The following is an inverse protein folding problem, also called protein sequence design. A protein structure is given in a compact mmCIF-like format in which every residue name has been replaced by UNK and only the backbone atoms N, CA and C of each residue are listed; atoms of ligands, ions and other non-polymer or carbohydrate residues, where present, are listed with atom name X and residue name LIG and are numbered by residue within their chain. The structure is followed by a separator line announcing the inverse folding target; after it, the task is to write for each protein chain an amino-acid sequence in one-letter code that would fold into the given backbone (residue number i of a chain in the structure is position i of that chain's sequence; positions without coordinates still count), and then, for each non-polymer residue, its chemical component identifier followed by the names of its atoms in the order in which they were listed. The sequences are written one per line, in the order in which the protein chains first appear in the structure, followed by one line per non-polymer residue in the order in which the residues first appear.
data_IF_684862841191
#
_entry.id   IF_684862841191
#
_cell.length_a   1.000
_cell.length_b   1.000
_cell.length_c   1.000
_cell.angle_alpha   90.00
_cell.angle_beta   90.00
_cell.angle_gamma   90.00
#
_symmetry.space_group_name_H-M   'P 1'
#
loop_
_entity.id
_entity.type
_entity.pdbx_description
1 polymer ?
#
# COMPACT_ATOMS: atom_id res chain seq x y z
N UNK A 1 7.67 8.15 -7.79
CA UNK A 1 6.72 7.21 -7.99
C UNK A 1 5.57 8.14 -7.75
N UNK A 2 3.82 7.53 -7.99
CA UNK A 2 2.82 8.67 -7.79
C UNK A 2 2.21 9.73 -8.47
N UNK A 3 3.40 11.24 -7.62
CA UNK A 3 3.26 11.96 -8.24
C UNK A 3 3.79 12.60 -9.73
N UNK A 4 4.52 11.61 -9.91
CA UNK A 4 5.12 11.50 -11.46
C UNK A 4 4.60 10.43 -12.66
N UNK A 5 3.29 10.02 -11.52
CA UNK A 5 2.41 8.90 -12.89
C UNK A 5 1.68 9.67 -13.85
N UNK A 6 1.91 10.96 -13.81
CA UNK A 6 1.24 11.99 -15.03
C UNK A 6 2.04 13.11 -15.40
N UNK A 7 1.66 13.59 -16.59
CA UNK A 7 2.39 14.56 -17.44
C UNK A 7 2.49 16.07 -16.60
N UNK A 8 3.23 16.74 -16.23
CA UNK A 8 3.33 18.03 -16.09
C UNK A 8 3.21 19.03 -17.10
N UNK A 9 2.76 20.02 -16.60
CA UNK A 9 2.62 21.52 -17.83
C UNK A 9 4.53 21.71 -18.34
N UNK A 10 4.99 21.77 -17.36
CA UNK A 10 6.50 21.74 -17.75
C UNK A 10 6.99 20.70 -18.56
N UNK A 11 6.50 19.60 -18.34
CA UNK A 11 7.26 18.63 -19.48
C UNK A 11 6.68 18.78 -21.06
N UNK A 12 5.61 19.52 -21.35
CA UNK A 12 5.67 20.18 -22.39
C UNK A 12 6.00 21.53 -22.91
N UNK A 13 5.73 22.36 -21.89
CA UNK A 13 6.40 23.72 -22.13
C UNK A 13 8.01 23.87 -22.17
N UNK A 14 9.31 23.54 -21.36
CA UNK A 14 10.47 23.14 -21.30
C UNK A 14 10.77 22.60 -23.12
N UNK A 15 10.24 21.39 -23.43
CA UNK A 15 10.41 21.17 -24.60
C UNK A 15 10.34 21.94 -25.92
N UNK A 16 8.62 22.87 -25.74
CA UNK A 16 8.44 23.60 -26.71
C UNK A 16 9.39 24.82 -26.35
N UNK A 17 9.40 25.61 -25.59
CA UNK A 17 10.71 26.65 -25.09
C UNK A 17 11.83 26.60 -26.12
N UNK A 18 12.43 25.28 -25.77
CA UNK A 18 14.03 25.13 -26.01
C UNK A 18 13.85 25.06 -27.74
N UNK A 19 12.35 24.58 -28.29
CA UNK A 19 12.16 24.23 -29.84
C UNK A 19 12.27 25.85 -30.39
N UNK A 20 11.45 26.44 -29.01
CA UNK A 20 11.22 28.06 -30.12
C UNK A 20 12.60 29.06 -30.31
N UNK A 21 12.58 28.61 -29.31
CA UNK A 21 14.25 29.46 -28.50
C UNK A 21 15.97 29.00 -29.81
N UNK A 22 15.69 27.56 -30.10
CA UNK A 22 16.40 26.72 -30.54
C UNK A 22 17.99 26.72 -29.92
N UNK A 23 18.06 26.76 -28.58
CA UNK A 23 18.29 26.54 -27.67
C UNK A 23 18.09 25.59 -26.11
N UNK A 24 19.18 25.17 -25.59
CA UNK A 24 18.74 24.13 -24.44
C UNK A 24 17.98 25.12 -23.25
N UNK A 25 16.73 24.10 -22.73
CA UNK A 25 16.06 25.26 -21.74
C UNK A 25 16.43 24.38 -20.78
N UNK A 26 16.25 24.71 -19.67
CA UNK A 26 16.67 23.83 -18.27
C UNK A 26 15.81 24.55 -17.26
N UNK A 27 14.78 23.83 -16.62
CA UNK A 27 14.08 24.28 -15.61
C UNK A 27 13.83 23.25 -14.47
N UNK A 28 14.15 24.23 -13.21
CA UNK A 28 14.55 23.11 -11.81
C UNK A 28 13.02 23.75 -10.73
N UNK A 29 11.94 22.57 -10.27
CA UNK A 29 11.35 23.10 -9.47
C UNK A 29 12.07 23.20 -8.07
N UNK A 30 11.49 24.60 -7.71
CA UNK A 30 11.88 24.85 -6.22
C UNK A 30 11.07 23.66 -5.02
N UNK A 31 11.38 23.84 -3.83
CA UNK A 31 10.54 23.17 -2.76
C UNK A 31 9.46 23.52 -2.50
N UNK A 32 8.95 25.37 -2.75
CA UNK A 32 7.78 25.36 -2.59
C UNK A 32 6.96 25.51 -3.41
N UNK A 33 7.76 25.82 -4.73
CA UNK A 33 6.42 25.15 -6.13
C UNK A 33 5.76 23.59 -5.96
N UNK A 34 6.91 22.94 -5.80
CA UNK A 34 6.48 21.40 -5.57
C UNK A 34 5.60 21.46 -4.37
N UNK A 35 5.70 22.08 -3.77
CA UNK A 35 4.05 21.84 -2.56
C UNK A 35 2.88 22.61 -3.13
N UNK A 36 3.14 23.31 -3.77
CA UNK A 36 1.67 24.19 -4.54
C UNK A 36 1.35 23.81 -5.71
N UNK A 37 2.14 22.74 -5.99
CA UNK A 37 1.75 22.76 -7.65
C UNK A 37 1.24 21.04 -8.12
N UNK A 38 2.74 19.96 -7.34
CA UNK A 38 2.79 18.70 -7.80
C UNK A 38 1.46 17.96 -6.82
N UNK A 39 0.94 16.74 -7.72
CA UNK A 39 -0.72 15.80 -7.20
C UNK A 39 -0.29 15.82 -6.00
N UNK A 40 -1.26 15.54 -5.09
CA UNK A 40 -1.56 15.43 -3.24
C UNK A 40 -2.41 13.89 -3.79
N UNK A 41 -2.21 13.48 -2.53
CA UNK A 41 -2.86 12.29 -1.84
C UNK A 41 -2.88 12.14 -0.89
N UNK A 42 -3.71 11.26 -0.31
CA UNK A 42 -4.16 11.00 1.27
C UNK A 42 -4.88 12.05 2.19
N UNK A 43 -5.82 12.94 1.18
CA UNK A 43 -7.09 13.76 1.79
C UNK A 43 -7.71 13.01 1.76
N UNK A 44 -8.55 12.81 2.78
CA UNK A 44 -9.76 11.82 3.09
C UNK A 44 -10.42 11.78 4.63
N UNK A 45 -11.63 11.80 4.80
CA UNK A 45 -12.60 12.26 5.68
C UNK A 45 -13.03 10.75 5.90
N UNK A 46 -13.27 9.70 7.25
CA UNK A 46 -14.17 8.97 7.01
C UNK A 46 -14.64 8.34 8.35
N UNK A 47 -16.09 8.02 8.39
CA UNK A 47 -16.70 7.86 9.13
C UNK A 47 -16.80 6.55 9.48
N UNK A 48 -16.31 5.52 10.67
CA UNK A 48 -16.06 3.89 10.71
C UNK A 48 -17.40 3.64 11.63
N UNK A 49 -18.16 2.48 11.66
CA UNK A 49 -18.70 1.87 12.39
C UNK A 49 -18.88 0.58 12.31
N UNK A 50 -18.49 0.18 13.38
CA UNK A 50 -17.59 -1.42 13.62
C UNK A 50 -19.24 -2.42 14.54
N UNK A 51 -19.91 -3.20 14.20
CA UNK A 51 -20.52 -4.48 15.26
C UNK A 51 -19.56 -5.40 15.84
N UNK A 52 -19.63 -5.65 16.50
CA UNK A 52 -19.06 -6.80 17.54
C UNK A 52 -19.74 -7.72 18.30
N UNK A 53 -19.28 -8.70 18.32
CA UNK A 53 -20.30 -9.78 19.39
C UNK A 53 -19.39 -9.61 20.11
N UNK A 54 -19.83 -9.84 21.91
CA UNK A 54 -19.46 -9.92 22.91
C UNK A 54 -17.91 -10.67 23.10
N UNK A 55 -17.47 -11.02 22.65
CA UNK A 55 -16.08 -11.87 21.94
C UNK A 55 -14.98 -11.10 21.59
N UNK A 56 -15.36 -9.79 20.81
CA UNK A 56 -14.93 -8.64 20.34
C UNK A 56 -14.94 -9.10 18.84
N UNK A 57 -15.06 -10.26 18.35
CA UNK A 57 -15.27 -10.53 16.79
C UNK A 57 -16.38 -9.84 15.90
N UNK A 58 -16.11 -9.43 14.77
CA UNK A 58 -16.07 -8.40 14.01
C UNK A 58 -17.73 -9.30 13.09
N UNK A 59 -18.71 -8.83 13.78
CA UNK A 59 -19.95 -8.74 12.74
C UNK A 59 -20.33 -7.94 11.23
N UNK A 60 -19.72 -6.51 11.26
CA UNK A 60 -19.68 -5.81 10.01
C UNK A 60 -18.75 -4.63 10.27
N UNK A 61 -19.24 -4.20 9.10
CA UNK A 61 -18.16 -2.92 9.12
C UNK A 61 -19.24 -2.07 8.33
N UNK A 62 -19.30 -0.30 8.36
CA UNK A 62 -20.10 0.34 7.34
C UNK A 62 -19.50 1.67 8.13
N UNK A 63 -19.88 2.90 6.97
CA UNK A 63 -19.41 3.61 6.94
C UNK A 63 -18.90 4.48 6.02
N UNK A 64 -19.03 5.87 5.73
CA UNK A 64 -18.79 6.77 4.99
C UNK A 64 -16.73 7.67 4.35
N UNK A 65 -16.67 7.58 3.08
CA UNK A 65 -15.38 8.20 2.81
C UNK A 65 -15.68 9.14 1.90
N UNK A 66 -14.99 10.73 2.42
CA UNK A 66 -15.38 11.39 1.49
C UNK A 66 -13.57 11.67 1.27
N UNK A 67 -13.43 11.67 0.07
CA UNK A 67 -12.01 11.87 -0.65
C UNK A 67 -11.77 13.60 -1.20
N UNK A 68 -10.98 14.11 -1.28
CA UNK A 68 -10.35 14.99 -1.97
C UNK A 68 -10.08 15.01 -2.91
N UNK A 69 -10.60 14.82 -3.97
CA UNK A 69 -9.80 14.86 -5.65
C UNK A 69 -9.50 15.96 -6.35
N UNK A 70 -8.98 16.91 -5.59
CA UNK A 70 -8.72 18.21 -6.25
C UNK A 70 -9.51 19.13 -7.00
N UNK A 71 -8.71 19.86 -7.98
CA UNK A 71 -9.44 20.83 -9.14
C UNK A 71 -9.61 20.18 -10.57
N UNK A 72 -8.94 18.52 -10.49
CA UNK A 72 -8.80 17.49 -11.77
C UNK A 72 -9.19 16.29 -11.89
N UNK A 73 -9.66 15.57 -12.38
CA UNK A 73 -9.77 14.24 -12.34
C UNK A 73 -9.09 13.22 -13.18
N UNK A 74 -7.81 13.23 -13.37
CA UNK A 74 -6.95 12.47 -14.03
C UNK A 74 -7.22 10.54 -13.49
N UNK A 75 -7.15 11.00 -12.11
CA UNK A 75 -7.03 9.81 -11.23
C UNK A 75 -8.28 9.75 -10.61
N UNK A 76 -8.80 10.68 -9.75
CA UNK A 76 -9.15 10.96 -9.03
C UNK A 76 -10.45 9.84 -7.91
N UNK A 77 -11.32 9.53 -8.87
CA UNK A 77 -11.72 8.48 -8.14
C UNK A 77 -11.24 6.95 -7.64
N UNK A 78 -9.69 6.91 -8.38
CA UNK A 78 -8.95 5.36 -7.70
C UNK A 78 -9.09 5.42 -6.96
N UNK A 79 -8.33 6.09 -6.06
CA UNK A 79 -7.86 6.04 -4.82
C UNK A 79 -8.92 5.90 -4.09
N UNK A 80 -9.86 6.62 -3.95
CA UNK A 80 -10.94 6.59 -2.81
C UNK A 80 -11.64 5.38 -3.00
N UNK A 81 -11.79 4.30 -4.14
CA UNK A 81 -12.33 3.11 -4.55
C UNK A 81 -11.49 2.02 -3.78
N UNK A 82 -10.13 2.10 -4.18
CA UNK A 82 -9.08 1.60 -3.81
C UNK A 82 -9.35 1.05 -2.07
N UNK A 83 -8.99 2.20 -1.69
CA UNK A 83 -9.51 2.80 -0.33
C UNK A 83 -10.40 1.70 0.58
N UNK A 84 -11.78 2.07 -0.44
CA UNK A 84 -13.18 1.64 0.11
C UNK A 84 -12.76 0.10 0.24
N UNK A 85 -12.32 -0.29 -0.86
CA UNK A 85 -12.26 -1.98 -1.33
C UNK A 85 -11.08 -2.66 -0.16
N UNK A 86 -10.30 -2.09 0.36
CA UNK A 86 -9.55 -2.52 0.99
C UNK A 86 -9.43 -2.47 2.46
N UNK A 87 -10.50 -1.75 3.13
CA UNK A 87 -10.39 -1.48 4.12
C UNK A 87 -10.29 -2.25 5.49
N UNK A 88 -11.36 -4.02 4.81
CA UNK A 88 -11.12 -4.71 5.57
C UNK A 88 -9.72 -5.19 6.17
N UNK A 89 -9.22 -5.26 5.65
CA UNK A 89 -7.61 -5.42 5.19
C UNK A 89 -7.37 -7.50 5.43
N UNK A 90 -6.93 -7.39 6.57
CA UNK A 90 -6.46 -9.29 6.53
C UNK A 90 -7.99 -9.60 7.57
N UNK A 91 -9.17 -8.88 8.11
CA UNK A 91 -9.55 -9.07 8.95
C UNK A 91 -10.90 -10.03 8.24
N UNK A 92 -11.53 -11.41 8.91
CA UNK A 92 -12.90 -11.38 8.56
C UNK A 92 -14.10 -10.81 9.06
N UNK A 93 -14.99 -9.87 7.57
CA UNK A 93 -15.57 -9.13 7.64
C UNK A 93 -16.99 -9.34 6.81
N UNK A 94 -18.10 -9.84 8.03
CA UNK A 94 -18.93 -10.38 7.19
C UNK A 94 -19.92 -9.81 6.43
N UNK A 95 -20.14 -8.62 7.05
CA UNK A 95 -21.14 -8.07 6.53
C UNK A 95 -20.32 -6.05 6.01
N UNK A 96 -20.51 -5.65 4.74
CA UNK A 96 -19.39 -4.51 4.58
C UNK A 96 -20.59 -3.88 3.53
N UNK A 97 -20.37 -2.32 4.38
CA UNK A 97 -21.62 -0.90 3.55
C UNK A 97 -20.50 -0.01 3.66
N UNK A 98 -20.26 0.96 2.36
CA UNK A 98 -19.92 1.92 2.14
C UNK A 98 -20.24 2.69 1.78
N UNK A 99 -20.15 4.23 1.82
CA UNK A 99 -20.86 4.98 0.95
C UNK A 99 -19.93 5.67 0.39
N UNK A 100 -19.30 6.01 -0.79
CA UNK A 100 -18.08 7.11 -1.17
C UNK A 100 -18.08 7.80 -2.11
N UNK A 101 -17.83 9.14 -1.53
CA UNK A 101 -18.02 10.45 -1.89
C UNK A 101 -16.28 11.18 -2.99
N UNK A 102 -15.86 11.32 -4.15
CA UNK A 102 -15.07 11.93 -4.07
C UNK A 102 -15.48 13.59 -4.41
N UNK A 103 -15.11 14.44 -3.78
CA UNK A 103 -15.07 15.57 -4.01
C UNK A 103 -14.29 16.54 -4.57
N UNK A 104 -14.72 17.50 -5.81
CA UNK A 104 -13.80 18.19 -6.46
C UNK A 104 -13.61 19.83 -5.56
N UNK A 105 -12.45 19.80 -5.21
CA UNK A 105 -12.01 21.19 -4.55
C UNK A 105 -10.72 21.87 -5.44
N UNK A 106 -10.67 22.63 -4.56
CA UNK A 106 -9.59 23.86 -5.31
C UNK A 106 -7.73 23.95 -5.05
N UNK A 107 -8.08 22.61 -4.96
CA UNK A 107 -6.28 22.35 -4.55
C UNK A 107 -6.04 21.40 -5.85
N UNK A 108 -4.47 21.30 -5.53
CA UNK A 108 -3.91 20.44 -6.84
C UNK A 108 -4.64 19.17 -6.83
N UNK A 109 -4.80 18.50 -8.39
CA UNK A 109 -5.29 17.00 -8.33
C UNK A 109 -4.44 15.77 -7.57
N UNK A 110 -5.32 15.02 -6.93
CA UNK A 110 -5.22 13.72 -6.60
C UNK A 110 -4.66 12.62 -7.61
N UNK A 111 -3.84 11.68 -6.84
CA UNK A 111 -2.83 11.14 -7.91
C UNK A 111 -2.82 9.95 -7.04
N UNK A 112 -2.97 8.78 -7.27
CA UNK A 112 -2.20 7.41 -6.61
C UNK A 112 -0.61 7.25 -6.27
N UNK A 113 -0.38 7.55 -4.58
CA UNK A 113 0.43 7.77 -4.22
C UNK A 113 1.23 5.58 -4.12
N UNK A 114 2.60 5.75 -3.57
CA UNK A 114 2.64 3.90 -3.86
C UNK A 114 1.68 3.69 -2.15
N UNK A 115 0.81 2.59 -2.97
CA UNK A 115 -0.06 2.34 -2.14
C UNK A 115 -1.57 2.06 -2.67
N UNK A 116 -1.93 3.36 -3.57
CA UNK A 116 -2.85 4.40 -4.01
C UNK A 116 -4.31 3.99 -3.26
N UNK A 117 -4.04 4.32 -1.98
CA UNK A 117 -5.56 4.71 -1.34
C UNK A 117 -5.35 3.51 -0.10
N UNK A 118 -4.53 2.26 0.00
CA UNK A 118 -4.39 1.49 0.75
C UNK A 118 -4.05 1.82 2.36
N UNK A 119 -2.56 2.83 2.43
CA UNK A 119 -2.81 4.11 3.89
C UNK A 119 -3.25 4.45 4.34
N UNK A 120 -4.56 4.60 3.61
CA UNK A 120 -5.78 5.38 4.59
C UNK A 120 -6.07 4.48 5.05
N UNK A 121 -7.11 3.47 4.12
CA UNK A 121 -7.97 2.18 4.65
C UNK A 121 -7.10 1.71 5.69
N UNK A 122 -5.77 1.22 5.64
CA UNK A 122 -5.27 0.39 6.92
C UNK A 122 -4.88 1.69 8.28
N UNK A 123 -5.04 2.63 8.19
CA UNK A 123 -4.84 3.65 8.71
C UNK A 123 -6.46 3.60 9.40
N UNK A 124 -7.50 3.79 8.70
CA UNK A 124 -8.71 3.85 9.07
C UNK A 124 -9.14 2.55 9.71
N UNK A 125 -8.97 1.57 9.40
CA UNK A 125 -9.10 0.39 10.03
C UNK A 125 -8.38 -0.17 11.14
N UNK A 126 -7.33 -0.16 11.13
CA UNK A 126 -6.20 -0.04 12.57
C UNK A 126 -6.60 0.80 13.62
N UNK A 127 -6.65 2.21 13.51
CA UNK A 127 -7.17 2.84 14.00
C UNK A 127 -8.38 2.51 14.64
N UNK A 128 -9.33 1.89 14.17
CA UNK A 128 -10.75 1.51 14.69
C UNK A 128 -10.38 0.24 15.46
N UNK A 129 -9.72 -0.64 15.60
CA UNK A 129 -9.71 -1.73 16.58
C UNK A 129 -8.69 -1.08 17.09
N UNK A 130 -7.82 -0.49 17.37
CA UNK A 130 -7.32 0.37 18.46
C UNK A 130 -8.93 0.98 19.60
N UNK A 131 -9.26 1.65 18.66
CA UNK A 131 -10.66 2.21 19.72
C UNK A 131 -11.50 1.60 20.59
N UNK A 132 -11.57 -0.25 19.37
CA UNK A 132 -12.83 -1.46 20.03
C UNK A 132 -11.86 -2.46 21.32
N UNK A 133 -10.34 -2.13 20.94
CA UNK A 133 -9.23 -2.77 22.21
C UNK A 133 -9.60 -2.16 23.44
N UNK A 134 -9.69 -0.36 23.06
CA UNK A 134 -9.66 0.21 24.34
C UNK A 134 -11.53 0.19 24.71
N UNK A 135 -11.62 0.16 24.31
CA UNK A 135 -13.55 0.47 24.31
C UNK A 135 -13.93 -1.04 25.38
N UNK A 136 -13.26 -2.45 24.87
CA UNK A 136 -13.60 -3.49 25.36
C UNK A 136 -12.92 -3.45 26.70
N UNK A 137 -11.41 -3.20 26.53
CA UNK A 137 -10.30 -3.86 27.72
C UNK A 137 -9.71 -4.67 27.32
N UNK A 138 -9.89 -5.21 25.53
CA UNK A 138 -9.02 -6.41 25.58
C UNK A 138 -7.73 -6.08 25.10
N UNK A 139 -6.30 -6.84 24.87
CA UNK A 139 -5.44 -6.29 24.48
C UNK A 139 -5.21 -5.77 22.82
N UNK A 140 -4.53 -5.18 22.61
CA UNK A 140 -4.91 -4.76 20.72
C UNK A 140 -4.30 -5.60 20.06
N UNK A 141 -3.56 -6.21 20.63
CA UNK A 141 -3.12 -7.29 19.35
C UNK A 141 -3.94 -8.45 19.22
N UNK A 142 -4.42 -8.90 20.76
CA UNK A 142 -5.50 -9.86 21.11
C UNK A 142 -6.96 -9.16 20.15
N UNK A 143 -7.26 -8.52 19.87
CA UNK A 143 -8.59 -8.02 19.33
C UNK A 143 -7.95 -8.63 17.99
N UNK A 144 -7.37 -8.10 17.41
CA UNK A 144 -6.35 -7.88 16.08
C UNK A 144 -6.32 -9.86 16.05
N UNK A 145 -5.80 -10.46 16.39
CA UNK A 145 -5.54 -11.71 16.42
C UNK A 145 -6.87 -12.49 16.65
N UNK A 146 -7.80 -12.42 17.02
CA UNK A 146 -9.22 -13.07 16.43
C UNK A 146 -9.87 -12.98 15.99
N UNK A 147 -9.50 -11.63 14.97
CA UNK A 147 -10.14 -11.63 13.39
C UNK A 147 -9.62 -11.43 12.58
N UNK A 148 -8.32 -11.85 12.68
CA UNK A 148 -7.61 -12.69 11.39
C UNK A 148 -7.97 -13.34 10.80
N UNK A 149 -7.80 -13.52 9.50
CA UNK A 149 -8.14 -14.91 8.29
C UNK A 149 -7.44 -15.97 8.71
N UNK A 150 -7.77 -16.98 9.07
CA UNK A 150 -6.74 -17.93 9.11
C UNK A 150 -6.28 -18.66 8.14
N UNK A 151 -5.09 -19.46 8.25
CA UNK A 151 -4.22 -19.69 6.40
C UNK A 151 -4.96 -21.04 6.31
N UNK A 152 -5.74 -21.61 7.23
CA UNK A 152 -6.83 -22.82 6.48
C UNK A 152 -7.64 -22.09 5.47
N UNK A 153 -8.15 -20.66 5.34
CA UNK A 153 -9.69 -20.01 4.98
C UNK A 153 -8.76 -19.79 3.51
N UNK A 154 -7.71 -19.94 3.28
CA UNK A 154 -6.88 -19.42 1.90
C UNK A 154 -6.76 -20.42 1.08
N UNK A 155 -7.74 -19.93 -0.23
CA UNK A 155 -7.84 -18.44 -0.50
C UNK A 155 -9.07 -18.05 -0.30
N UNK A 156 -8.74 -16.66 0.15
CA UNK A 156 -10.37 -16.32 0.95
C UNK A 156 -10.75 -15.02 0.07
N UNK A 157 -12.03 -15.47 -0.16
CA UNK A 157 -13.13 -14.31 -0.99
C UNK A 157 -13.47 -13.26 -0.46
N UNK A 158 -13.00 -11.72 -0.58
CA UNK A 158 -13.34 -10.80 0.32
C UNK A 158 -14.70 -10.41 0.40
N UNK A 159 -15.29 -11.14 -0.92
CA UNK A 159 -17.44 -10.61 -1.30
C UNK A 159 -17.05 -9.68 -1.58
N UNK A 160 -16.10 -8.65 -2.17
CA UNK A 160 -15.98 -7.26 -2.90
C UNK A 160 -15.58 -7.38 -4.17
N UNK A 161 -15.49 -6.09 -5.15
CA UNK A 161 -15.20 -6.47 -6.65
C UNK A 161 -13.94 -5.02 -6.72
N UNK A 162 -13.04 -5.30 -7.03
CA UNK A 162 -11.60 -4.46 -7.04
C UNK A 162 -11.86 -3.58 -8.46
N UNK A 163 -11.02 -2.50 -8.49
CA UNK A 163 -11.23 -1.32 -9.56
C UNK A 163 -11.52 -1.97 -10.75
N UNK A 164 -10.29 -3.66 -11.24
CA UNK A 164 -10.39 -4.03 -12.64
C UNK A 164 -11.71 -4.46 -13.09
N UNK A 165 -12.75 -5.13 -12.16
CA UNK A 165 -13.55 -5.90 -12.20
C UNK A 165 -13.66 -7.29 -11.56
N UNK A 166 -12.84 -7.41 -11.37
CA UNK A 166 -12.21 -9.07 -10.67
C UNK A 166 -12.38 -9.09 -9.07
N UNK A 167 -13.16 -10.29 -8.46
CA UNK A 167 -13.17 -10.21 -7.00
C UNK A 167 -12.01 -10.16 -6.38
N UNK A 168 -12.10 -9.66 -4.94
CA UNK A 168 -10.85 -9.37 -4.33
C UNK A 168 -10.43 -10.58 -3.49
N UNK A 169 -9.66 -11.40 -4.14
CA UNK A 169 -9.05 -12.91 -3.42
C UNK A 169 -8.11 -12.74 -2.85
N UNK A 170 -7.50 -12.60 -1.65
CA UNK A 170 -6.62 -13.22 -0.98
C UNK A 170 -6.33 -14.87 -1.06
N UNK A 171 -4.99 -14.61 -1.93
CA UNK A 171 -4.60 -16.20 -2.62
C UNK A 171 -3.64 -17.34 -1.27
N UNK A 172 -3.36 -16.05 -0.50
CA UNK A 172 -2.37 -16.90 0.19
C UNK A 172 -1.95 -16.28 1.51
N UNK A 173 -1.65 -16.30 2.54
CA UNK A 173 -1.03 -16.43 3.67
C UNK A 173 -1.10 -16.56 4.89
N UNK A 174 -0.08 -16.27 5.79
CA UNK A 174 -0.36 -16.85 7.47
C UNK A 174 -0.35 -15.61 8.26
N UNK A 175 -1.83 -14.65 7.94
CA UNK A 175 -1.61 -13.61 9.28
C UNK A 175 -1.28 -13.80 10.58
N UNK A 176 -1.99 -14.53 10.97
CA UNK A 176 -1.86 -14.93 12.54
C UNK A 176 -0.26 -15.08 12.72
N UNK A 177 0.65 -15.73 12.34
CA UNK A 177 1.59 -16.28 12.82
C UNK A 177 2.47 -14.78 12.44
N UNK A 178 2.03 -14.18 11.02
CA UNK A 178 2.49 -12.91 10.34
C UNK A 178 2.60 -11.79 12.04
N UNK A 179 1.45 -11.62 12.16
CA UNK A 179 1.32 -11.07 13.68
C UNK A 179 1.98 -11.42 15.05
N UNK A 180 2.14 -12.53 14.90
CA UNK A 180 2.93 -13.11 16.32
C UNK A 180 4.32 -12.95 16.56
N UNK A 181 4.91 -13.39 15.13
CA UNK A 181 6.50 -12.76 14.71
C UNK A 181 6.76 -11.48 15.01
N UNK A 182 5.79 -10.54 14.41
CA UNK A 182 5.94 -8.71 14.74
C UNK A 182 5.84 -8.85 16.00
N UNK A 183 5.19 -9.27 16.84
CA UNK A 183 4.55 -8.71 18.26
C UNK A 183 6.19 -9.60 18.99
N UNK A 184 6.41 -10.75 18.88
CA UNK A 184 7.65 -11.34 19.27
C UNK A 184 9.07 -10.74 19.16
N UNK A 185 9.32 -10.14 17.94
CA UNK A 185 10.39 -9.52 17.17
C UNK A 185 10.28 -7.70 18.04
N UNK A 186 9.38 -7.49 17.80
CA UNK A 186 8.95 -5.94 18.81
C UNK A 186 8.96 -6.07 20.07
N UNK A 187 9.20 -7.30 20.88
CA UNK A 187 9.16 -7.21 22.14
C UNK A 187 7.61 -7.13 23.03
N UNK A 188 6.52 -6.74 22.39
CA UNK A 188 5.39 -6.21 22.85
C UNK A 188 4.95 -6.78 24.16
N UNK A 189 4.92 -7.65 24.71
CA UNK A 189 4.97 -8.00 25.77
C UNK A 189 5.40 -7.57 26.97
N UNK A 190 7.00 -7.11 26.45
CA UNK A 190 7.58 -6.23 27.70
C UNK A 190 7.61 -5.19 27.33
N UNK A 191 6.64 -4.01 26.47
CA UNK A 191 7.02 -2.98 26.45
C UNK A 191 6.27 -2.26 27.62
N UNK A 192 5.51 -2.61 28.14
CA UNK A 192 4.95 -1.76 29.77
C UNK A 192 5.97 -1.33 30.67
N UNK A 193 6.51 -2.84 30.77
CA UNK A 193 7.73 -2.50 31.40
C UNK A 193 8.90 -1.30 31.03
N UNK A 194 8.90 -1.25 29.69
CA UNK A 194 10.34 -0.59 29.28
C UNK A 194 10.00 0.93 28.87
N UNK A 195 8.58 0.99 28.91
CA UNK A 195 7.85 2.01 28.81
C UNK A 195 7.68 3.18 30.17
N UNK A 196 7.32 1.94 30.89
CA UNK A 196 7.64 2.55 32.47
C UNK A 196 9.19 3.21 33.47
N UNK A 197 10.20 2.40 32.54
CA UNK A 197 11.27 2.45 32.88
C UNK A 197 11.75 3.87 31.88
N UNK A 198 11.48 3.97 30.51
CA UNK A 198 11.89 4.97 29.97
C UNK A 198 11.20 6.61 30.38
N UNK A 199 10.07 6.70 30.90
CA UNK A 199 9.21 7.76 31.49
C UNK A 199 10.35 7.88 32.81
N UNK A 200 10.41 6.88 33.55
CA UNK A 200 11.46 6.95 35.20
C UNK A 200 13.20 8.08 34.40
N UNK A 201 13.20 7.64 33.27
CA UNK A 201 14.09 8.78 32.71
C UNK A 201 13.79 9.94 31.66
N UNK A 202 12.79 10.38 32.06
CA UNK A 202 12.11 11.30 31.46
C UNK A 202 11.94 11.62 29.74
N UNK A 203 12.17 9.82 28.86
CA UNK A 203 11.70 9.51 27.88
C UNK A 203 10.81 9.38 28.13
N UNK A 204 10.17 9.10 26.77
CA UNK A 204 8.55 8.73 26.17
C UNK A 204 8.38 7.84 25.08
N UNK A 205 8.05 6.68 25.15
CA UNK A 205 8.14 5.78 24.01
C UNK A 205 6.53 5.38 23.87
N UNK A 206 6.27 5.07 22.70
CA UNK A 206 5.48 4.41 22.02
C UNK A 206 5.27 3.31 21.48
N UNK A 207 4.63 2.17 21.09
CA UNK A 207 4.21 1.21 20.28
C UNK A 207 2.73 1.30 19.44
N UNK A 208 2.87 0.93 18.07
CA UNK A 208 1.79 0.62 17.42
C UNK A 208 1.78 -0.33 16.54
N UNK A 209 0.23 -0.88 16.70
CA UNK A 209 0.31 -2.21 16.05
C UNK A 209 -0.46 -1.94 14.50
N UNK A 210 0.18 -2.55 13.64
CA UNK A 210 -1.17 -2.11 12.30
C UNK A 210 -0.64 -3.65 11.33
N UNK A 211 -2.12 -3.99 10.68
CA UNK A 211 -1.65 -5.38 9.72
C UNK A 211 -2.35 -4.85 8.76
N UNK A 212 -1.76 -4.65 7.15
CA UNK A 212 -1.96 -4.48 5.99
C UNK A 212 -1.53 -5.83 5.00
N UNK A 213 -2.51 -5.82 4.30
CA UNK A 213 -2.33 -6.68 3.16
C UNK A 213 -2.35 -5.75 1.72
N UNK A 214 -0.98 -6.02 0.89
CA UNK A 214 -1.03 -5.35 -0.03
C UNK A 214 -1.06 -6.20 -1.52
N UNK A 215 -2.08 -5.79 -2.84
CA UNK A 215 -1.63 -6.39 -3.85
C UNK A 215 -0.53 -6.42 -4.28
N UNK A 216 0.18 -7.64 -4.94
CA UNK A 216 1.67 -7.17 -5.75
C UNK A 216 1.96 -7.12 -6.92
N UNK A 217 0.71 -7.30 -7.68
CA UNK A 217 0.89 -6.62 -9.09
C UNK A 217 -0.63 -6.42 -9.67
N UNK A 218 0.05 -5.48 -10.87
CA UNK A 218 -1.68 -5.42 -11.90
C UNK A 218 -0.97 -5.90 -13.51
N UNK A 219 -2.22 -6.05 -13.73
CA UNK A 219 -2.14 -6.48 -15.43
C UNK A 219 -2.23 -8.20 -15.61
N UNK A 220 -2.17 -9.02 -16.42
CA UNK A 220 -2.59 -9.98 -16.67
C UNK A 220 -1.01 -10.96 -16.42
N UNK A 221 0.06 -10.32 -16.50
CA UNK A 221 1.38 -11.34 -16.79
C UNK A 221 2.30 -9.84 -17.40
N UNK A 222 3.49 -10.57 -16.75
CA UNK A 222 4.68 -9.56 -17.38
C UNK A 222 5.61 -10.78 -18.03
N UNK A 223 6.14 -10.51 -19.10
CA UNK A 223 7.09 -10.66 -19.68
C UNK A 223 8.28 -11.01 -19.72
N UNK A 224 9.45 -11.72 -20.25
CA UNK A 224 10.76 -11.63 -20.02
C UNK A 224 11.38 -12.52 -21.22
N UNK A 225 12.77 -11.95 -21.95
CA UNK A 225 13.44 -12.99 -22.24
C UNK A 225 14.69 -13.11 -21.95
N UNK A 226 14.91 -14.60 -21.95
CA UNK A 226 16.08 -15.11 -21.51
C UNK A 226 16.99 -15.36 -22.78
N UNK A 227 18.29 -14.93 -22.72
CA UNK A 227 19.60 -15.09 -23.95
C UNK A 227 20.66 -15.78 -22.98
N UNK A 228 21.03 -16.74 -22.99
CA UNK A 228 22.01 -17.46 -22.92
C UNK A 228 23.10 -17.84 -23.84
N UNK A 229 24.61 -17.27 -23.50
CA UNK A 229 25.55 -16.85 -24.20
C UNK A 229 26.49 -18.04 -24.31
N UNK A 230 27.41 -18.27 -25.29
CA UNK A 230 28.38 -19.15 -25.35
C UNK A 230 29.64 -19.72 -23.93
N UNK A 231 29.49 -18.28 -23.52
CA UNK A 231 30.18 -18.09 -22.25
C UNK A 231 29.67 -18.45 -20.66
N UNK A 232 28.35 -18.76 -20.53
CA UNK A 232 27.44 -19.45 -19.74
C UNK A 232 27.28 -18.04 -19.21
N UNK A 233 27.25 -17.14 -18.96
CA UNK A 233 26.34 -15.95 -19.38
C UNK A 233 25.13 -15.46 -19.78
N UNK A 234 24.31 -14.89 -18.50
CA UNK A 234 22.50 -15.28 -19.05
C UNK A 234 22.38 -13.37 -18.98
N UNK A 235 21.54 -13.26 -20.13
CA UNK A 235 20.56 -11.94 -19.91
C UNK A 235 19.38 -12.18 -19.72
N UNK A 236 18.86 -11.55 -18.72
CA UNK A 236 17.29 -11.57 -18.57
C UNK A 236 16.73 -10.31 -19.07
N UNK A 237 15.97 -9.81 -20.14
CA UNK A 237 15.51 -8.80 -20.28
C UNK A 237 13.99 -8.71 -20.07
N UNK A 238 13.64 -7.88 -19.76
CA UNK A 238 12.30 -7.54 -19.20
C UNK A 238 11.58 -6.01 -18.94
N UNK A 239 10.27 -5.72 -19.35
CA UNK A 239 9.68 -4.08 -19.05
C UNK A 239 9.47 -4.13 -17.90
N UNK A 240 9.60 -4.73 -16.94
CA UNK A 240 9.40 -4.33 -15.47
C UNK A 240 10.49 -4.01 -14.82
N UNK A 241 10.62 -1.92 -15.03
CA UNK A 241 11.84 -0.98 -14.67
C UNK A 241 11.73 -1.04 -13.11
N UNK A 242 12.83 -1.03 -12.00
CA UNK A 242 12.86 -1.36 -10.65
C UNK A 242 12.93 0.11 -10.01
N UNK A 243 12.19 0.79 -9.56
CA UNK A 243 11.68 1.60 -8.44
C UNK A 243 11.94 1.38 -7.07
N UNK A 244 12.79 0.82 -6.89
CA UNK A 244 13.00 0.44 -5.58
C UNK A 244 12.64 -1.16 -4.93
N UNK A 245 12.34 -1.91 -5.78
CA UNK A 245 11.63 -3.51 -5.57
C UNK A 245 12.62 -4.17 -5.90
N UNK A 246 13.50 -3.69 -6.04
CA UNK A 246 14.94 -4.82 -6.00
C UNK A 246 14.99 -5.93 -7.23
N UNK A 247 14.22 -5.31 -8.41
CA UNK A 247 13.86 -6.44 -9.60
C UNK A 247 15.09 -7.09 -9.84
N UNK A 248 16.24 -6.16 -9.48
CA UNK A 248 17.65 -7.03 -10.64
C UNK A 248 18.03 -8.44 -10.04
N UNK A 249 17.64 -7.96 -8.34
CA UNK A 249 18.07 -9.14 -7.32
C UNK A 249 17.25 -10.23 -7.33
N UNK A 250 15.95 -10.01 -7.85
CA UNK A 250 14.93 -10.88 -7.57
C UNK A 250 14.78 -11.60 -8.80
N UNK A 251 14.93 -11.07 -9.72
CA UNK A 251 14.94 -12.02 -10.95
C UNK A 251 16.05 -12.74 -11.23
N UNK A 252 16.98 -12.16 -10.91
CA UNK A 252 18.57 -13.05 -11.28
C UNK A 252 18.94 -13.98 -10.17
N UNK A 253 18.05 -14.15 -8.92
CA UNK A 253 17.36 -15.12 -8.11
C UNK A 253 16.55 -16.22 -8.56
N UNK A 254 15.31 -15.70 -8.98
CA UNK A 254 14.62 -16.80 -9.98
C UNK A 254 15.28 -17.17 -11.02
N UNK A 255 15.88 -16.80 -11.94
CA UNK A 255 16.96 -17.06 -13.24
C UNK A 255 17.71 -18.08 -12.82
N UNK A 256 18.54 -17.90 -11.79
CA UNK A 256 19.65 -18.50 -11.23
C UNK A 256 19.21 -19.89 -10.80
N UNK A 257 17.61 -19.54 -9.73
CA UNK A 257 17.26 -21.24 -9.48
C UNK A 257 16.81 -22.12 -10.51
N UNK A 258 15.84 -21.40 -11.48
CA UNK A 258 15.57 -22.26 -12.61
C UNK A 258 16.87 -23.03 -13.40
N UNK A 259 17.70 -22.10 -13.88
CA UNK A 259 18.83 -22.15 -14.45
C UNK A 259 19.96 -23.50 -13.93
N UNK A 260 20.04 -23.34 -12.50
CA UNK A 260 20.62 -24.35 -11.79
C UNK A 260 22.05 -23.37 -11.97
N UNK A 261 22.40 -21.76 -12.05
CA UNK A 261 23.69 -21.07 -12.38
C UNK A 261 23.49 -20.00 -11.42
N UNK A 262 24.78 -19.46 -10.63
CA UNK A 262 24.75 -18.39 -9.73
C UNK A 262 24.39 -17.29 -10.27
N UNK A 263 24.10 -16.41 -9.32
CA UNK A 263 23.38 -15.27 -9.84
C UNK A 263 24.11 -14.30 -10.41
N UNK A 264 25.39 -14.41 -10.16
CA UNK A 264 26.86 -13.23 -10.68
C UNK A 264 27.15 -13.64 -12.26
N UNK A 265 26.33 -14.64 -12.60
CA UNK A 265 26.30 -15.01 -14.10
C UNK A 265 25.03 -14.23 -14.86
N UNK A 266 24.31 -13.33 -14.14
CA UNK A 266 23.05 -13.55 -15.31
C UNK A 266 22.94 -11.63 -14.87
N UNK A 267 22.81 -10.86 -15.70
CA UNK A 267 22.95 -9.38 -15.95
C UNK A 267 21.05 -9.50 -16.35
N UNK A 268 20.57 -8.94 -15.71
CA UNK A 268 18.94 -8.11 -15.89
C UNK A 268 18.99 -6.66 -16.27
N UNK A 269 18.63 -6.74 -17.43
CA UNK A 269 17.95 -5.55 -18.16
C UNK A 269 16.85 -5.37 -18.21
N UNK A 270 16.58 -3.84 -17.61
CA UNK A 270 15.03 -2.95 -17.69
C UNK A 270 14.88 -2.26 -18.07
#
# INVERSE_FOLDING_TARGET
FGPKGMSYPEEIVVPALARALARPVKWIEDRREHFLTTTQERDQIWDVSIALDVDGKILGLKGRLIHDAGAYVPWGIITPYISTTTIAGPYIVPAFKFDTTAAFTNKPPTTPLRGAGRPQAIFAMERTMDLVADKLGIDRAEIRQRNLIPTEAMPYEMGLIFRDGAPVIYDSGDYPKCQSMALERGEYRDFPRRQAAARAEGRYIGIGIANAVEGTGLGPFEGATIKVAPSGRVVLQTGAAAQGQAHHTTLAQLCGQELNIPIDRIDIVS
#
